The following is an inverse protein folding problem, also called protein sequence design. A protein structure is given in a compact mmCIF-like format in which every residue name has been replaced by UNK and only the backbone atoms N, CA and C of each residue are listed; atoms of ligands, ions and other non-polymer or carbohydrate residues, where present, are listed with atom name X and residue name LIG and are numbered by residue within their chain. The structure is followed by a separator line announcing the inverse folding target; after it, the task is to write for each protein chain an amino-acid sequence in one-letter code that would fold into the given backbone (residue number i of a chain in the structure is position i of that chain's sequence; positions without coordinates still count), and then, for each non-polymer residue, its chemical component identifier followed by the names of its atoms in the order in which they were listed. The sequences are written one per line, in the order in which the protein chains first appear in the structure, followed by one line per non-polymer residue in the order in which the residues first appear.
data_IF_699718158270
#
_entry.id   IF_699718158270
#
_cell.length_a   1.000
_cell.length_b   1.000
_cell.length_c   1.000
_cell.angle_alpha   90.00
_cell.angle_beta   90.00
_cell.angle_gamma   90.00
#
_symmetry.space_group_name_H-M   'P 1'
#
loop_
_entity.id
_entity.type
_entity.pdbx_description
1 polymer ?
#
# COMPACT_ATOMS: atom_id res chain seq x y z
N UNK A 1 16.34 1.64 -10.26
CA UNK A 1 15.54 0.39 -9.59
C UNK A 1 14.18 0.85 -9.98
N UNK A 2 14.07 -0.75 -10.40
CA UNK A 2 12.92 -1.08 -11.36
C UNK A 2 11.66 -1.91 -10.89
N UNK A 3 9.89 -1.55 -11.12
CA UNK A 3 9.03 -2.21 -10.55
C UNK A 3 8.89 -3.81 -11.45
N UNK A 4 8.95 -4.67 -10.27
CA UNK A 4 8.92 -6.15 -10.99
C UNK A 4 7.28 -6.98 -11.25
N UNK A 5 7.22 -7.23 -11.62
CA UNK A 5 5.93 -8.64 -11.92
C UNK A 5 5.85 -8.97 -10.53
N UNK A 6 5.19 -8.83 -9.19
CA UNK A 6 5.34 -10.05 -8.55
C UNK A 6 3.84 -10.38 -8.00
N UNK A 7 3.43 -11.89 -7.62
CA UNK A 7 2.30 -12.57 -7.15
C UNK A 7 2.01 -12.29 -6.06
N UNK A 8 0.29 -11.89 -6.16
CA UNK A 8 -0.01 -10.90 -4.57
C UNK A 8 0.77 -12.12 -3.30
N UNK A 9 0.63 -13.19 -3.14
CA UNK A 9 0.59 -14.04 -2.63
C UNK A 9 2.19 -13.82 -1.69
N UNK A 10 3.34 -13.29 -2.29
CA UNK A 10 4.49 -12.86 -1.51
C UNK A 10 4.48 -11.48 -1.54
N UNK A 11 3.51 -10.91 -1.84
CA UNK A 11 3.65 -8.99 -1.22
C UNK A 11 2.27 -8.87 -0.11
N UNK A 12 1.00 -9.84 -0.05
CA UNK A 12 0.46 -9.53 0.72
C UNK A 12 0.40 -9.89 1.98
N UNK A 13 1.25 -9.04 2.38
CA UNK A 13 1.32 -8.95 4.20
C UNK A 13 0.40 -8.24 4.85
N UNK A 14 0.39 -8.49 6.33
CA UNK A 14 -0.44 -8.00 7.24
C UNK A 14 -0.21 -6.62 7.59
N UNK A 15 -1.72 -5.51 7.69
CA UNK A 15 -1.30 -4.29 8.17
C UNK A 15 -1.93 -4.01 9.04
N UNK A 16 -1.22 -3.17 10.26
CA UNK A 16 -2.15 -2.98 11.66
C UNK A 16 -2.46 -1.46 11.40
N UNK A 17 -4.42 -1.39 11.38
CA UNK A 17 -5.39 0.14 11.44
C UNK A 17 -5.12 0.42 12.94
N UNK A 18 -5.14 1.77 12.86
CA UNK A 18 -5.42 2.29 13.92
C UNK A 18 -6.20 1.88 15.37
N UNK A 19 -7.49 0.95 14.38
CA UNK A 19 -8.38 0.54 15.63
C UNK A 19 -7.92 -0.61 15.70
N UNK A 20 -6.98 -1.18 15.70
CA UNK A 20 -6.36 -2.38 16.35
C UNK A 20 -6.59 -3.45 15.14
N UNK A 21 -7.09 -3.50 14.40
CA UNK A 21 -7.32 -4.65 13.27
C UNK A 21 -6.82 -4.73 12.43
N UNK A 22 -6.20 -6.51 11.96
CA UNK A 22 -5.26 -6.79 10.90
C UNK A 22 -5.95 -6.46 9.56
N UNK A 23 -5.74 -6.34 8.37
CA UNK A 23 -6.33 -6.45 7.40
C UNK A 23 -4.83 -7.01 6.36
N UNK A 24 -5.59 -7.57 4.95
CA UNK A 24 -4.58 -7.67 3.94
C UNK A 24 -5.33 -7.12 3.10
N UNK A 25 -4.58 -5.98 1.98
CA UNK A 25 -5.16 -5.62 0.99
C UNK A 25 -5.29 -5.91 -0.52
N UNK A 26 -4.27 -6.73 -1.07
CA UNK A 26 -4.25 -7.66 -1.96
C UNK A 26 -4.58 -8.46 -1.91
N UNK A 27 -5.25 -9.02 -3.19
CA UNK A 27 -5.39 -10.76 -3.81
C UNK A 27 -4.08 -11.47 -3.93
N UNK A 28 -4.09 -12.30 -3.18
CA UNK A 28 -3.26 -13.50 -3.38
C UNK A 28 -2.71 -14.24 -4.83
N UNK A 29 -3.61 -14.00 -5.35
CA UNK A 29 -3.89 -14.78 -6.94
C UNK A 29 -3.30 -13.99 -8.03
N UNK A 30 -3.29 -12.29 -7.35
CA UNK A 30 -3.25 -11.41 -8.80
C UNK A 30 -1.95 -11.10 -8.97
N UNK A 31 -0.95 -10.59 -10.27
CA UNK A 31 0.12 -9.77 -10.53
C UNK A 31 0.20 -8.54 -10.02
N UNK A 32 0.94 -8.19 -9.50
CA UNK A 32 1.54 -6.52 -9.13
C UNK A 32 2.74 -5.82 -9.26
N UNK A 33 2.68 -5.05 -9.40
CA UNK A 33 4.27 -3.91 -9.69
C UNK A 33 4.73 -3.49 -8.56
N UNK A 34 5.80 -4.16 -8.18
CA UNK A 34 6.25 -3.70 -7.11
C UNK A 34 7.77 -3.97 -6.79
N UNK A 35 8.12 -3.05 -5.82
CA UNK A 35 9.87 -3.13 -5.35
C UNK A 35 9.79 -2.78 -3.84
N UNK A 36 10.96 -3.40 -3.22
CA UNK A 36 11.02 -2.55 -1.78
C UNK A 36 12.66 -1.88 -1.56
N UNK A 37 12.67 -1.17 -1.05
CA UNK A 37 13.53 -0.30 -0.42
C UNK A 37 14.04 -0.60 0.76
N UNK A 38 15.51 -0.67 1.13
CA UNK A 38 15.67 -0.55 2.39
C UNK A 38 16.02 1.01 2.89
N UNK A 39 15.43 1.07 3.39
CA UNK A 39 15.66 2.65 4.34
C UNK A 39 16.99 2.79 5.19
N UNK A 40 17.92 3.92 4.29
CA UNK A 40 19.25 4.51 5.28
C UNK A 40 19.42 4.49 6.69
N UNK A 41 20.16 3.98 7.07
CA UNK A 41 20.25 3.30 8.74
C UNK A 41 18.67 3.16 9.30
N UNK A 42 18.46 2.05 9.17
CA UNK A 42 17.04 1.54 9.54
C UNK A 42 17.08 0.28 9.23
N UNK A 43 16.54 -0.76 9.52
CA UNK A 43 16.01 -2.06 10.03
C UNK A 43 14.71 -2.43 8.64
N UNK A 44 13.92 -1.12 8.52
CA UNK A 44 12.51 -0.72 8.08
C UNK A 44 13.08 -1.04 6.35
N UNK A 45 12.16 -1.53 5.73
CA UNK A 45 12.13 -1.16 4.17
C UNK A 45 11.07 -0.45 3.91
N UNK A 46 11.17 0.34 2.43
CA UNK A 46 9.93 0.83 1.86
C UNK A 46 8.75 -0.14 0.87
N UNK A 47 8.01 -0.59 0.67
CA UNK A 47 7.58 -1.44 0.01
C UNK A 47 6.30 -0.51 -1.32
N UNK A 48 6.20 -0.55 -1.82
CA UNK A 48 5.98 0.07 -3.45
C UNK A 48 5.10 -1.24 -4.40
N UNK A 49 3.52 -1.05 -3.99
CA UNK A 49 2.87 -2.31 -4.80
C UNK A 49 1.90 -1.25 -5.30
N UNK A 50 1.84 -2.11 -6.57
CA UNK A 50 0.45 -0.82 -7.73
C UNK A 50 -0.33 -2.15 -8.56
N UNK A 51 -1.26 -1.53 -8.27
CA UNK A 51 -2.00 -2.04 -10.00
C UNK A 51 -2.59 -1.00 -10.46
N UNK A 52 -3.18 -1.77 -11.68
CA UNK A 52 -4.03 -0.86 -12.67
C UNK A 52 -4.97 0.05 -11.77
N UNK A 53 -5.19 0.09 -10.77
CA UNK A 53 -6.22 1.37 -10.23
C UNK A 53 -5.75 1.80 -8.66
N UNK A 54 -5.07 1.14 -8.16
CA UNK A 54 -4.67 1.47 -6.57
C UNK A 54 -2.70 1.34 -6.56
N UNK A 55 -1.97 2.53 -5.60
CA UNK A 55 -0.80 2.32 -5.69
C UNK A 55 -0.58 2.40 -4.05
N UNK A 56 -0.21 1.61 -3.58
CA UNK A 56 0.10 1.35 -1.88
C UNK A 56 1.74 1.99 -1.49
N UNK A 57 1.94 2.55 -0.72
CA UNK A 57 3.71 2.90 -0.24
C UNK A 57 3.37 2.26 1.13
N UNK A 58 4.30 1.50 1.61
CA UNK A 58 4.64 1.06 3.39
C UNK A 58 5.31 0.80 3.65
N UNK A 59 6.05 0.82 5.02
CA UNK A 59 7.01 0.65 5.52
C UNK A 59 6.77 -0.71 6.52
N UNK A 60 7.64 -1.31 6.88
CA UNK A 60 7.70 -3.34 7.68
C UNK A 60 9.16 -2.63 7.68
N UNK A 61 9.58 -3.47 8.96
CA UNK A 61 10.79 -4.40 9.43
C UNK A 61 10.55 -5.53 8.35
N UNK A 62 12.16 -6.15 7.92
CA UNK A 62 12.16 -7.51 7.85
C UNK A 62 11.19 -7.98 6.65
N UNK A 63 10.55 -9.89 6.82
CA UNK A 63 9.84 -10.34 6.48
C UNK A 63 8.27 -8.95 6.03
N UNK A 64 8.17 -8.13 5.95
CA UNK A 64 6.53 -7.47 6.27
C UNK A 64 5.74 -7.55 7.44
N UNK A 65 7.11 -7.52 8.35
CA UNK A 65 6.35 -7.90 9.94
C UNK A 65 6.36 -5.53 10.28
N UNK A 66 5.06 -5.95 11.52
CA UNK A 66 4.92 -4.08 12.00
C UNK A 66 4.36 -3.16 10.49
N UNK A 67 4.16 -3.87 9.78
CA UNK A 67 3.92 -3.19 8.47
C UNK A 67 2.66 -1.62 8.37
N UNK A 68 3.16 -0.55 8.30
CA UNK A 68 2.51 0.46 8.12
C UNK A 68 1.99 1.09 6.31
N UNK A 69 0.66 1.50 6.91
CA UNK A 69 0.77 2.08 5.23
C UNK A 69 0.88 3.76 5.35
N UNK A 70 1.85 4.06 4.22
CA UNK A 70 2.36 5.35 4.74
C UNK A 70 1.32 6.25 3.38
N UNK A 71 0.91 5.72 2.38
CA UNK A 71 0.30 5.95 1.12
C UNK A 71 -0.49 4.80 0.71
N UNK A 72 -2.21 5.05 0.62
CA UNK A 72 -3.09 3.84 -0.35
C UNK A 72 -3.80 4.95 -1.24
N UNK A 73 -3.74 5.05 -1.83
CA UNK A 73 -3.88 5.77 -3.13
C UNK A 73 -4.59 5.23 -4.59
N UNK A 74 -6.28 5.31 -4.63
CA UNK A 74 -6.41 4.79 -5.94
C UNK A 74 -6.09 6.26 -6.77
N UNK A 75 -5.30 5.02 -7.95
CA UNK A 75 -4.73 7.05 -8.88
C UNK A 75 -5.08 6.71 -9.92
N UNK A 76 -6.10 5.38 -10.54
CA UNK A 76 -6.60 5.40 -12.05
C UNK A 76 -7.79 5.17 -11.85
N UNK A 77 -8.94 5.86 -11.15
CA UNK A 77 -10.03 6.09 -11.54
C UNK A 77 -10.52 6.62 -12.90
N UNK A 78 -10.55 5.61 -13.85
CA UNK A 78 -11.54 5.72 -15.22
C UNK A 78 -12.91 6.20 -14.97
N UNK A 79 -13.83 6.48 -13.61
CA UNK A 79 -14.94 7.23 -13.35
C UNK A 79 -14.83 8.49 -12.84
N UNK A 80 -13.67 9.24 -12.07
CA UNK A 80 -13.59 10.55 -11.74
C UNK A 80 -12.94 11.18 -12.92
N UNK A 81 -13.76 11.56 -13.94
CA UNK A 81 -13.33 12.82 -14.85
C UNK A 81 -13.93 13.92 -13.70
N UNK A 82 -13.06 14.46 -13.91
CA UNK A 82 -12.69 15.90 -13.12
C UNK A 82 -14.17 16.18 -12.00
N UNK A 83 -13.72 15.80 -10.80
CA UNK A 83 -14.00 16.65 -9.63
C UNK A 83 -12.73 16.82 -8.98
N UNK A 84 -12.71 18.47 -8.72
CA UNK A 84 -11.39 18.43 -8.04
C UNK A 84 -11.30 18.81 -6.52
N UNK A 85 -10.83 17.93 -5.74
CA UNK A 85 -10.08 18.15 -4.42
C UNK A 85 -8.76 16.85 -3.94
N UNK A 86 -8.26 17.26 -3.83
CA UNK A 86 -6.41 16.41 -3.44
C UNK A 86 -6.66 16.13 -1.86
N UNK A 87 -7.12 14.62 -2.33
CA UNK A 87 -6.72 13.97 -1.06
C UNK A 87 -5.28 13.93 -0.21
N UNK A 88 -5.46 14.96 0.48
CA UNK A 88 -4.38 15.03 1.35
C UNK A 88 -4.61 13.91 2.28
N UNK A 89 -3.65 13.12 2.50
CA UNK A 89 -3.75 11.86 3.79
C UNK A 89 -3.32 12.74 5.02
N UNK A 90 -4.64 13.70 5.50
CA UNK A 90 -4.75 14.14 6.35
C UNK A 90 -4.91 13.21 8.02
N UNK A 91 -3.74 13.01 8.80
CA UNK A 91 -3.96 12.29 9.87
C UNK A 91 -5.37 11.76 10.51
N UNK A 92 -5.49 10.68 10.44
CA UNK A 92 -6.41 9.96 11.41
C UNK A 92 -7.67 10.13 10.54
N UNK A 93 -8.18 9.12 9.85
CA UNK A 93 -9.58 8.65 10.08
C UNK A 93 -9.92 7.67 8.44
N UNK A 94 -9.68 6.25 8.35
CA UNK A 94 -10.52 5.68 7.44
C UNK A 94 -11.59 5.51 7.72
N UNK A 95 -12.68 6.21 7.25
CA UNK A 95 -13.78 5.96 7.63
C UNK A 95 -14.50 5.41 6.53
N UNK A 96 -13.73 3.57 6.79
CA UNK A 96 -15.87 2.70 5.98
C UNK A 96 -16.76 3.11 6.84
N UNK A 97 -17.45 3.28 5.32
CA UNK A 97 -19.08 3.41 5.25
C UNK A 97 -19.22 1.76 5.11
N UNK A 98 -20.41 1.74 5.39
CA UNK A 98 -20.78 0.44 5.58
C UNK A 98 -22.08 0.35 4.04
#
# INVERSE_FOLDING_TARGET
MELNALKGSFTNIEYALPNGQIVKFWDDNKIYLGNQLHKKDSDRCYGIIADAKYLMVSEYSGFGADAEIVVFKQWNDAENKFIGTTCIMEKQRIILIS
#
